data_IF_452733484088
#
_entry.id   IF_452733484088
#
_cell.length_a   1.000
_cell.length_b   1.000
_cell.length_c   1.000
_cell.angle_alpha   90.00
_cell.angle_beta   90.00
_cell.angle_gamma   90.00
#
_symmetry.space_group_name_H-M   'P 1'
#
loop_
_entity.id
_entity.type
_entity.pdbx_description
1 polymer ?
#
# COMPACT_ATOMS: atom_id res chain seq x y z
N UNK A 1 29.83 1.61 22.08
CA UNK A 1 29.42 0.65 20.56
C UNK A 1 28.75 -0.51 21.48
N UNK A 2 27.57 -0.72 20.44
CA UNK A 2 26.75 -1.87 20.86
C UNK A 2 26.90 -2.36 19.39
N UNK A 3 27.18 -3.25 19.20
CA UNK A 3 27.07 -4.68 18.17
C UNK A 3 25.59 -5.14 18.61
N UNK A 4 24.74 -4.53 18.09
CA UNK A 4 23.52 -6.15 18.23
C UNK A 4 23.64 -6.80 17.35
N UNK A 5 24.05 -7.98 17.58
CA UNK A 5 23.99 -9.23 16.99
C UNK A 5 22.51 -9.47 16.01
N UNK A 6 22.92 -9.48 14.91
CA UNK A 6 21.28 -9.75 14.18
C UNK A 6 20.97 -11.09 14.12
N UNK A 7 20.43 -11.73 15.01
CA UNK A 7 19.79 -12.94 15.10
C UNK A 7 19.14 -13.47 14.12
N UNK A 8 19.61 -14.45 14.05
CA UNK A 8 19.16 -15.04 12.43
C UNK A 8 17.58 -15.74 12.27
N UNK A 9 17.37 -15.21 11.27
CA UNK A 9 15.85 -15.52 10.35
C UNK A 9 15.56 -17.24 10.79
N UNK A 10 15.06 -17.26 12.03
CA UNK A 10 14.33 -18.93 11.96
C UNK A 10 13.56 -19.33 11.50
N UNK A 11 14.30 -20.35 10.24
CA UNK A 11 13.52 -20.93 9.77
C UNK A 11 12.38 -21.55 9.81
N UNK A 12 10.67 -21.36 9.84
CA UNK A 12 9.72 -21.49 10.71
C UNK A 12 9.53 -22.98 10.24
N UNK A 13 9.51 -24.06 11.51
CA UNK A 13 9.49 -24.87 11.01
C UNK A 13 7.99 -25.68 10.20
N UNK A 14 8.22 -26.70 9.29
CA UNK A 14 7.05 -26.45 8.47
C UNK A 14 5.44 -26.95 8.99
N UNK A 15 5.13 -27.37 10.08
CA UNK A 15 3.86 -27.53 11.03
C UNK A 15 4.03 -25.62 11.38
N UNK A 16 4.79 -25.06 11.77
CA UNK A 16 4.50 -23.70 12.14
C UNK A 16 3.93 -23.06 10.83
N UNK A 17 4.24 -23.25 9.53
CA UNK A 17 4.02 -22.56 8.07
C UNK A 17 2.86 -23.03 8.21
N UNK A 18 2.32 -24.73 7.97
CA UNK A 18 0.91 -25.27 7.98
C UNK A 18 -0.12 -24.23 9.43
N UNK A 19 0.34 -24.33 10.46
CA UNK A 19 -0.69 -23.35 10.74
C UNK A 19 -1.30 -21.98 10.60
N UNK A 20 -0.13 -21.26 10.09
CA UNK A 20 -0.67 -20.14 9.35
C UNK A 20 -0.99 -19.98 8.45
N UNK A 21 -1.11 -21.02 7.34
CA UNK A 21 -1.89 -21.30 6.39
C UNK A 21 -3.30 -21.62 6.40
N UNK A 22 -3.27 -22.16 7.50
CA UNK A 22 -4.89 -22.78 7.56
C UNK A 22 -5.53 -21.84 8.26
N UNK A 23 -4.71 -20.64 9.25
CA UNK A 23 -5.49 -19.96 9.90
C UNK A 23 -5.52 -18.80 8.68
N UNK A 24 -5.02 -18.60 7.83
CA UNK A 24 -5.48 -17.71 6.61
C UNK A 24 -6.62 -18.16 5.96
N UNK A 25 -6.38 -19.53 5.40
CA UNK A 25 -7.80 -20.10 4.60
C UNK A 25 -8.92 -19.85 5.41
N UNK A 26 -8.63 -20.02 6.80
CA UNK A 26 -10.23 -19.53 7.80
C UNK A 26 -10.55 -18.17 7.45
N UNK A 27 -9.69 -17.15 7.30
CA UNK A 27 -10.42 -15.91 7.33
C UNK A 27 -10.38 -15.54 5.76
N UNK A 28 -9.66 -16.28 4.78
CA UNK A 28 -10.40 -15.80 3.51
C UNK A 28 -11.61 -16.52 2.99
N UNK A 29 -11.87 -17.38 3.84
CA UNK A 29 -13.35 -18.22 3.74
C UNK A 29 -14.36 -17.64 4.64
N UNK A 30 -14.05 -17.20 5.56
CA UNK A 30 -15.05 -16.30 6.20
C UNK A 30 -15.41 -14.89 5.90
N UNK A 31 -14.21 -14.35 5.12
CA UNK A 31 -14.62 -12.84 4.62
C UNK A 31 -13.99 -12.64 3.03
N UNK A 32 -14.37 -14.04 2.86
CA UNK A 32 -14.06 -14.34 1.32
C UNK A 32 -14.76 -12.75 0.65
N UNK A 33 -14.18 -12.53 -0.47
CA UNK A 33 -15.02 -11.79 -1.37
C UNK A 33 -15.68 -12.08 -2.17
N UNK A 34 -16.29 -13.11 -2.43
CA UNK A 34 -16.78 -13.90 -3.05
C UNK A 34 -18.35 -13.42 -3.85
N UNK A 35 -18.92 -12.70 -2.41
CA UNK A 35 -20.29 -12.31 -1.98
C UNK A 35 -20.28 -11.07 -1.66
N UNK A 36 -19.14 -10.24 -1.77
CA UNK A 36 -19.29 -8.75 -1.99
C UNK A 36 -19.79 -8.19 -2.65
N UNK A 37 -21.11 -8.07 -2.54
CA UNK A 37 -21.85 -6.73 -3.75
C UNK A 37 -20.44 -5.81 -3.58
N UNK A 38 -20.03 -5.06 -4.15
CA UNK A 38 -19.66 -3.72 -4.66
C UNK A 38 -19.89 -2.66 -5.14
N UNK A 39 -20.82 -2.66 -3.72
CA UNK A 39 -21.93 -1.27 -4.01
C UNK A 39 -20.68 -0.32 -3.07
N UNK A 40 -19.76 0.47 -3.69
CA UNK A 40 -18.99 1.02 -3.35
C UNK A 40 -20.26 2.54 -2.89
N UNK A 41 -20.38 2.76 -1.61
CA UNK A 41 -20.25 3.85 -0.80
C UNK A 41 -19.85 5.36 -1.34
N UNK A 42 -20.24 5.66 -2.69
CA UNK A 42 -18.87 6.36 -3.30
C UNK A 42 -18.93 7.91 -2.54
N UNK A 43 -19.85 8.15 -1.77
CA UNK A 43 -20.16 9.25 -1.19
C UNK A 43 -19.35 9.90 0.19
N UNK A 44 -18.56 8.90 0.73
CA UNK A 44 -17.71 8.94 2.01
C UNK A 44 -16.43 8.51 1.77
N UNK A 45 -16.26 8.03 -0.08
CA UNK A 45 -14.58 7.58 -0.14
C UNK A 45 -13.56 8.57 -0.87
N UNK A 46 -14.79 9.29 -1.42
CA UNK A 46 -14.21 10.88 -1.93
C UNK A 46 -13.05 11.91 -1.16
N UNK A 47 -13.40 11.74 0.04
CA UNK A 47 -12.31 12.87 1.26
C UNK A 47 -11.35 11.32 0.92
N UNK A 48 -11.43 10.45 1.59
CA UNK A 48 -10.21 9.94 1.89
C UNK A 48 -9.23 9.54 0.72
N UNK A 49 -9.93 9.40 -1.11
CA UNK A 49 -9.27 9.84 -1.99
C UNK A 49 -8.43 10.89 -2.16
N UNK A 50 -9.13 11.55 -1.65
CA UNK A 50 -8.34 13.48 -1.76
C UNK A 50 -7.49 13.40 -0.87
N UNK A 51 -7.19 12.64 0.95
CA UNK A 51 -6.57 12.93 1.16
C UNK A 51 -5.27 12.06 0.75
N UNK A 52 -5.49 10.90 0.27
CA UNK A 52 -4.77 10.06 -0.64
C UNK A 52 -3.71 10.76 -1.82
N UNK A 53 -4.89 11.48 -2.33
CA UNK A 53 -4.18 12.10 -3.58
C UNK A 53 -2.96 13.15 -2.94
N UNK A 54 -3.67 14.20 -2.04
CA UNK A 54 -3.12 15.39 -1.41
C UNK A 54 -1.82 14.82 -0.89
N UNK A 55 -1.56 13.74 0.01
CA UNK A 55 -0.07 12.97 0.42
C UNK A 55 0.67 13.25 -1.01
N UNK A 56 0.43 12.62 -1.73
CA UNK A 56 1.26 12.39 -3.03
C UNK A 56 1.76 13.31 -3.72
N UNK A 57 0.95 14.36 -3.59
CA UNK A 57 0.92 15.99 -4.34
C UNK A 57 2.13 16.59 -3.34
N UNK A 58 2.21 15.84 -1.86
CA UNK A 58 3.31 16.73 -1.37
C UNK A 58 4.47 16.14 -1.49
N UNK A 59 5.11 15.35 -2.27
CA UNK A 59 6.26 14.53 -2.26
C UNK A 59 6.26 14.49 -3.88
N UNK A 60 6.33 15.58 -4.82
CA UNK A 60 6.74 15.93 -6.44
C UNK A 60 8.11 15.08 -6.86
N UNK A 61 9.11 15.63 -6.09
CA UNK A 61 10.40 15.03 -6.51
C UNK A 61 10.74 13.67 -5.96
N UNK A 62 9.92 12.72 -5.15
CA UNK A 62 10.34 11.60 -4.69
C UNK A 62 9.70 10.49 -5.26
N UNK A 63 8.07 10.93 -5.99
CA UNK A 63 7.46 10.63 -7.00
C UNK A 63 8.31 10.60 -8.55
N UNK A 64 8.60 11.97 -8.58
CA UNK A 64 9.38 11.94 -9.94
C UNK A 64 10.58 10.64 -9.72
N UNK A 65 11.55 10.61 -8.73
CA UNK A 65 12.51 9.64 -8.78
C UNK A 65 11.87 7.95 -8.84
N UNK A 66 11.25 8.06 -8.04
CA UNK A 66 10.75 6.13 -8.34
C UNK A 66 9.96 6.26 -9.90
N UNK A 67 9.44 7.02 -10.67
CA UNK A 67 9.05 6.96 -12.05
C UNK A 67 10.43 6.62 -12.43
N UNK A 68 11.20 7.50 -12.83
CA UNK A 68 12.46 7.58 -13.28
C UNK A 68 13.53 6.09 -12.73
N UNK A 69 12.94 6.05 -12.08
CA UNK A 69 13.64 4.25 -11.71
C UNK A 69 13.06 3.16 -12.01
N UNK A 70 11.65 3.07 -12.44
CA UNK A 70 10.89 2.26 -12.77
C UNK A 70 10.74 2.33 -14.08
N UNK A 71 11.10 3.53 -14.74
CA UNK A 71 11.54 3.69 -16.06
C UNK A 71 12.56 2.65 -16.46
N UNK A 72 13.92 2.98 -16.20
CA UNK A 72 15.22 2.59 -15.86
C UNK A 72 15.17 0.88 -16.21
N UNK A 73 14.08 0.71 -15.19
CA UNK A 73 14.36 -0.76 -14.69
C UNK A 73 13.81 -1.56 -15.63
N UNK A 74 12.81 -1.40 -16.35
CA UNK A 74 12.03 -1.16 -18.07
C UNK A 74 11.63 -0.44 -18.82
N UNK A 75 13.04 -0.32 -19.58
CA UNK A 75 12.58 1.18 -20.47
C UNK A 75 11.93 0.97 -21.53
N UNK A 76 11.61 -0.53 -22.06
CA UNK A 76 10.36 -0.70 -23.28
C UNK A 76 8.88 -0.94 -22.57
N UNK A 77 8.41 -0.07 -21.14
CA UNK A 77 7.86 -0.61 -21.05
C UNK A 77 7.47 1.57 -20.28
N UNK A 78 8.15 2.20 -20.52
CA UNK A 78 8.04 3.77 -20.32
C UNK A 78 6.93 4.50 -20.86
N UNK A 79 6.06 4.22 -22.29
CA UNK A 79 4.73 4.53 -22.24
C UNK A 79 4.06 4.38 -21.08
N UNK A 80 3.89 2.76 -20.99
CA UNK A 80 2.94 2.62 -20.27
C UNK A 80 2.96 3.37 -18.87
N UNK A 81 4.35 3.18 -18.19
CA UNK A 81 4.29 4.00 -17.20
C UNK A 81 4.39 5.40 -17.30
N UNK A 82 4.48 6.05 -18.23
CA UNK A 82 4.34 7.63 -18.08
C UNK A 82 2.30 7.74 -17.95
N UNK A 83 1.66 6.74 -19.12
CA UNK A 83 0.44 6.65 -19.26
C UNK A 83 -0.01 6.19 -17.69
N UNK A 84 0.03 5.59 -17.20
CA UNK A 84 -0.21 5.32 -15.94
C UNK A 84 -0.59 6.39 -14.54
N UNK A 85 0.68 6.87 -14.72
CA UNK A 85 0.70 8.36 -13.67
C UNK A 85 -0.07 9.48 -14.40
N UNK A 86 0.01 9.74 -15.74
CA UNK A 86 -0.31 11.03 -16.53
C UNK A 86 -2.37 10.52 -16.01
N UNK A 87 -2.87 9.53 -16.02
CA UNK A 87 -4.84 9.48 -16.16
C UNK A 87 -4.98 9.92 -14.71
N UNK A 88 -4.21 10.53 -13.84
CA UNK A 88 -4.52 11.24 -12.31
C UNK A 88 -4.42 12.61 -12.55
N UNK A 89 -4.06 13.44 -13.11
CA UNK A 89 -4.36 15.29 -13.63
C UNK A 89 -3.09 15.33 -14.56
N UNK A 90 -2.86 15.86 -15.59
CA UNK A 90 -1.88 16.25 -16.25
C UNK A 90 -1.24 17.47 -15.69
N UNK A 91 -1.43 18.32 -14.84
CA UNK A 91 -1.23 19.71 -14.52
C UNK A 91 0.02 19.61 -13.60
N UNK A 92 -0.01 18.77 -12.83
CA UNK A 92 0.57 19.11 -11.42
C UNK A 92 1.72 17.83 -10.78
N UNK A 93 2.68 17.52 -11.96
CA UNK A 93 3.45 16.12 -12.01
C UNK A 93 3.02 15.12 -11.63
N UNK A 94 3.96 13.96 -11.86
CA UNK A 94 3.71 12.75 -11.71
C UNK A 94 2.81 12.04 -10.43
N UNK A 95 1.92 11.26 -10.65
CA UNK A 95 1.18 10.39 -9.53
C UNK A 95 1.52 9.06 -9.93
N UNK A 96 0.72 7.96 -8.41
CA UNK A 96 1.37 7.05 -8.36
C UNK A 96 -0.14 6.61 -9.14
N UNK A 97 0.12 5.28 -9.24
CA UNK A 97 -1.44 4.83 -10.00
C UNK A 97 -3.05 5.00 -9.38
N UNK A 98 -3.81 5.04 -10.13
CA UNK A 98 -5.55 5.18 -9.47
C UNK A 98 -4.91 3.62 -8.41
N UNK A 99 -4.68 2.79 -8.69
CA UNK A 99 -4.94 1.75 -8.31
C UNK A 99 -4.42 2.05 -6.44
N UNK A 100 -3.34 2.82 -6.53
CA UNK A 100 -2.05 2.84 -5.38
C UNK A 100 -3.04 3.96 -4.48
N UNK A 101 -3.60 5.09 -5.40
CA UNK A 101 -4.19 6.23 -4.60
C UNK A 101 -5.33 5.23 -4.07
N UNK A 102 -6.58 4.55 -4.33
CA UNK A 102 -7.46 3.65 -3.98
C UNK A 102 -6.99 2.76 -3.15
N UNK A 103 -6.24 1.89 -2.95
CA UNK A 103 -5.69 1.29 -2.01
C UNK A 103 -5.24 2.16 -0.66
N UNK A 104 -4.51 3.05 -0.84
CA UNK A 104 -3.87 3.97 0.61
C UNK A 104 -5.35 4.79 1.03
N UNK A 105 -6.46 4.79 0.29
CA UNK A 105 -7.38 5.73 0.92
C UNK A 105 -8.37 4.17 1.26
N UNK A 106 -8.54 3.55 1.23
CA UNK A 106 -9.05 2.24 1.65
C UNK A 106 -8.21 1.65 3.00
N UNK A 107 -7.05 2.25 3.16
CA UNK A 107 -6.22 1.99 3.99
C UNK A 107 -5.99 3.22 5.12
N UNK A 108 -6.53 4.19 4.60
CA UNK A 108 -6.90 5.48 5.65
C UNK A 108 -8.71 5.07 6.48
N UNK A 109 -9.13 4.79 5.51
CA UNK A 109 -10.44 4.81 5.62
C UNK A 109 -10.42 3.74 7.16
N UNK A 110 -10.14 2.32 7.24
CA UNK A 110 -9.64 1.25 8.06
C UNK A 110 -9.35 1.68 9.23
N UNK A 111 -8.30 2.94 8.61
CA UNK A 111 -6.99 3.38 10.01
C UNK A 111 -8.44 3.71 11.01
N UNK A 112 -9.20 4.61 10.70
CA UNK A 112 -10.46 5.59 10.87
C UNK A 112 -11.54 5.01 11.92
N UNK A 113 -11.43 3.94 11.30
CA UNK A 113 -12.85 3.03 11.14
C UNK A 113 -12.76 2.22 12.88
N UNK A 114 -13.18 2.26 13.76
CA UNK A 114 -13.28 1.62 14.96
C UNK A 114 -13.67 0.35 14.75
N UNK A 115 -12.24 -0.54 14.79
CA UNK A 115 -12.54 -2.40 14.76
C UNK A 115 -12.38 -2.68 15.54
N UNK A 116 -13.20 -3.07 16.63
CA UNK A 116 -12.87 -3.78 17.85
C UNK A 116 -11.89 -5.41 17.81
N UNK A 117 -11.20 -4.99 18.67
CA UNK A 117 -9.59 -5.56 18.89
C UNK A 117 -8.69 -5.37 17.89
N UNK A 118 -8.97 -4.51 16.77
CA UNK A 118 -8.01 -3.89 15.75
C UNK A 118 -7.65 -3.05 16.35
N UNK A 119 -5.63 -3.04 16.46
CA UNK A 119 -5.06 -1.21 17.40
C UNK A 119 -4.62 -0.64 16.22
N UNK A 120 -4.86 -1.14 14.86
CA UNK A 120 -3.33 -1.02 13.47
C UNK A 120 -3.59 -1.46 12.47
N UNK A 121 -4.05 -0.68 11.32
CA UNK A 121 -3.99 -1.37 9.95
C UNK A 121 -2.78 -1.04 9.35
N UNK A 122 -2.24 -2.23 8.58
CA UNK A 122 -0.94 -2.25 7.65
C UNK A 122 -1.21 -2.88 6.78
N UNK A 123 -0.10 -2.47 5.23
CA UNK A 123 -0.12 -2.74 4.19
C UNK A 123 0.81 -3.80 3.64
N UNK A 124 0.83 -5.20 3.15
CA UNK A 124 1.88 -5.44 3.07
C UNK A 124 1.94 -5.25 1.36
N UNK A 125 3.23 -4.89 0.57
CA UNK A 125 3.11 -4.62 -0.76
C UNK A 125 4.71 -4.43 -1.13
N UNK A 126 5.21 -5.17 -2.32
CA UNK A 126 6.15 -5.06 -2.58
C UNK A 126 6.14 -4.11 -3.22
N UNK A 127 5.44 -2.44 -3.64
CA UNK A 127 5.24 -1.98 -4.80
C UNK A 127 6.17 -1.23 -4.87
N UNK A 128 7.23 -0.64 -4.97
CA UNK A 128 8.39 0.47 -4.79
C UNK A 128 7.56 1.81 -4.20
N UNK A 129 6.26 2.46 -4.77
CA UNK A 129 5.31 3.37 -4.20
C UNK A 129 5.36 3.72 -2.97
N UNK A 130 4.72 2.10 -2.64
CA UNK A 130 4.75 1.82 -0.99
C UNK A 130 5.57 2.30 -0.15
N UNK A 131 7.17 1.35 -0.72
CA UNK A 131 8.02 1.25 0.52
C UNK A 131 8.90 2.48 0.59
N UNK A 132 8.98 3.01 -0.74
CA UNK A 132 9.39 4.46 -0.46
C UNK A 132 8.61 5.26 -0.07
N UNK A 133 7.46 5.19 -0.16
CA UNK A 133 6.58 6.19 0.96
C UNK A 133 6.30 5.38 2.32
N UNK A 134 7.19 4.58 2.89
CA UNK A 134 6.69 3.42 4.28
C UNK A 134 6.49 4.63 5.44
N UNK A 135 7.80 5.12 5.58
CA UNK A 135 7.95 5.78 6.73
C UNK A 135 7.17 7.39 6.82
N UNK A 136 6.93 7.94 5.82
CA UNK A 136 5.60 9.02 5.31
C UNK A 136 4.53 9.06 5.70
N UNK A 137 3.86 7.32 5.25
CA UNK A 137 2.59 7.01 5.36
C UNK A 137 2.72 6.79 6.87
N UNK A 138 3.60 6.02 7.42
CA UNK A 138 3.19 5.58 9.54
C UNK A 138 3.29 6.77 9.78
N UNK A 139 3.82 7.83 9.01
CA UNK A 139 4.14 9.39 10.10
C UNK A 139 2.55 9.55 9.88
N UNK A 140 2.11 9.90 8.68
CA UNK A 140 0.78 10.50 8.08
C UNK A 140 -0.53 9.85 8.98
N UNK A 141 -0.38 8.34 8.77
CA UNK A 141 -1.89 7.47 8.82
C UNK A 141 -1.40 6.87 9.93
N UNK A 142 -0.66 6.55 10.31
CA UNK A 142 -0.35 5.46 11.23
C UNK A 142 -0.07 3.89 10.81
N UNK A 143 -0.39 3.67 9.42
CA UNK A 143 -0.34 2.98 8.47
C UNK A 143 1.04 2.29 8.33
N UNK A 144 1.40 1.18 8.54
CA UNK A 144 2.85 0.23 8.65
C UNK A 144 2.73 -0.33 7.21
N UNK A 145 3.64 0.04 6.30
CA UNK A 145 4.13 -0.55 4.90
C UNK A 145 4.99 -1.92 5.63
N UNK A 146 4.74 -3.09 4.80
CA UNK A 146 5.69 -4.37 5.30
C UNK A 146 5.99 -5.06 3.50
N UNK A 147 7.75 -5.23 3.45
CA UNK A 147 7.48 -6.16 2.23
C UNK A 147 7.65 -7.22 2.22
N UNK A 148 7.25 -7.75 1.37
CA UNK A 148 7.03 -9.45 1.26
C UNK A 148 7.78 -9.80 -0.29
#
# INVERSE_FOLDING_TARGET
MCERKLEEEGNFSEGKKNRVRERVGRYMEKYGTDDLLVEAPIGEREEYLKRARNFYRSYPDKLHKITEKKINKNPEKKHEILLKRAETVPSKGATPGEGDIRLLAECIRLSETPIPGVWRISLLSNDSDFLWFSSDIEREFGIKIHDI
#
